data_IF_053128673366
#
_entry.id   IF_053128673366
#
_cell.length_a   1.000
_cell.length_b   1.000
_cell.length_c   1.000
_cell.angle_alpha   90.00
_cell.angle_beta   90.00
_cell.angle_gamma   90.00
#
_symmetry.space_group_name_H-M   'P 1'
#
loop_
_entity.id
_entity.type
_entity.pdbx_description
1 polymer ?
#
# COMPACT_ATOMS: atom_id res chain seq x y z
N UNK A 1 -8.40 -12.06 -11.19
CA UNK A 1 -7.86 -11.05 -10.35
C UNK A 1 -6.87 -10.97 -11.28
N UNK A 2 -7.01 -9.75 -11.69
CA UNK A 2 -5.75 -8.87 -12.33
C UNK A 2 -4.50 -8.32 -12.02
N UNK A 3 -3.61 -8.36 -12.68
CA UNK A 3 -2.02 -7.61 -12.42
C UNK A 3 -1.98 -7.01 -10.74
N UNK A 4 -3.09 -5.95 -10.92
CA UNK A 4 -3.01 -4.58 -10.26
C UNK A 4 -3.44 -5.43 -8.20
N UNK A 5 -4.83 -6.43 -8.86
CA UNK A 5 -5.10 -7.10 -7.69
C UNK A 5 -4.54 -7.78 -6.78
N UNK A 6 -3.71 -8.89 -7.85
CA UNK A 6 -2.85 -9.78 -7.17
C UNK A 6 -1.97 -9.23 -6.36
N UNK A 7 -0.84 -8.02 -7.37
CA UNK A 7 0.30 -7.43 -6.71
C UNK A 7 -0.42 -6.83 -5.43
N UNK A 8 -1.47 -6.26 -5.11
CA UNK A 8 -1.76 -5.75 -3.75
C UNK A 8 -2.37 -7.01 -2.71
N UNK A 9 -2.70 -7.93 -2.97
CA UNK A 9 -2.92 -8.95 -2.10
C UNK A 9 -1.85 -9.47 -1.62
N UNK A 10 -0.81 -9.37 -2.51
CA UNK A 10 0.71 -9.83 -1.88
C UNK A 10 1.27 -9.03 -0.89
N UNK A 11 0.98 -7.33 -0.90
CA UNK A 11 1.20 -6.81 0.16
C UNK A 11 0.26 -6.26 1.13
N UNK A 12 -0.94 -6.78 1.04
CA UNK A 12 -1.97 -6.74 2.10
C UNK A 12 -1.93 -7.41 3.17
N UNK A 13 -1.93 -9.49 2.59
CA UNK A 13 -1.42 -10.57 3.04
C UNK A 13 0.06 -10.40 3.93
N UNK A 14 0.81 -9.53 4.25
CA UNK A 14 1.87 -9.33 4.55
C UNK A 14 1.71 -8.74 5.59
N UNK A 15 0.59 -8.03 6.72
CA UNK A 15 0.34 -7.53 7.58
C UNK A 15 -0.59 -5.98 7.63
N UNK A 16 -0.73 -5.78 6.85
CA UNK A 16 -1.43 -4.10 5.98
C UNK A 16 -2.77 -4.13 7.46
N UNK A 17 -2.67 -3.46 8.09
CA UNK A 17 -3.78 -3.45 9.59
C UNK A 17 -5.18 -2.99 9.15
N UNK A 18 -6.05 -3.97 8.37
CA UNK A 18 -7.37 -3.60 7.83
C UNK A 18 -8.10 -5.29 7.56
N UNK A 19 -9.55 -4.90 7.31
CA UNK A 19 -10.36 -5.93 7.41
C UNK A 19 -11.37 -5.89 6.64
N UNK A 20 -11.99 -6.63 6.16
CA UNK A 20 -12.97 -7.08 5.15
C UNK A 20 -12.43 -6.67 3.80
N UNK A 21 -11.40 -7.24 3.14
CA UNK A 21 -10.81 -6.43 1.99
C UNK A 21 -11.49 -7.22 0.87
N UNK A 22 -11.68 -6.30 -0.33
CA UNK A 22 -12.26 -6.09 -1.39
C UNK A 22 -11.31 -6.10 -2.54
N UNK A 23 -11.10 -6.76 -3.59
CA UNK A 23 -10.22 -6.53 -4.54
C UNK A 23 -11.06 -5.93 -5.99
N UNK A 24 -11.65 -5.28 -6.08
CA UNK A 24 -12.12 -4.36 -7.67
C UNK A 24 -11.73 -3.39 -8.27
N UNK A 25 -11.88 -3.49 -9.37
CA UNK A 25 -11.39 -2.43 -10.40
C UNK A 25 -9.65 -2.17 -10.42
N UNK A 26 -8.90 -3.43 -10.37
CA UNK A 26 -7.17 -3.16 -9.79
C UNK A 26 -7.18 -2.11 -9.09
N UNK A 27 -8.11 -2.26 -8.06
CA UNK A 27 -7.91 -1.42 -6.20
C UNK A 27 -7.75 -2.62 -5.39
N UNK A 28 -7.31 -2.60 -3.93
CA UNK A 28 -7.72 -3.29 -2.64
C UNK A 28 -8.47 -2.03 -1.97
N UNK A 29 -9.79 -2.00 -1.38
CA UNK A 29 -10.47 -1.77 -0.29
C UNK A 29 -10.74 -2.58 1.01
N UNK A 30 -10.28 -2.10 1.65
CA UNK A 30 -10.12 -2.48 3.31
C UNK A 30 -10.75 -1.67 4.52
N UNK A 31 -11.21 -2.45 5.38
CA UNK A 31 -11.81 -1.32 6.66
C UNK A 31 -10.60 -1.37 7.59
N UNK A 32 -10.54 -0.11 7.64
CA UNK A 32 -8.66 -0.03 8.80
C UNK A 32 -10.40 0.45 10.22
N UNK A 33 -11.44 1.28 10.21
CA UNK A 33 -11.95 1.41 11.64
C UNK A 33 -13.63 1.15 11.35
N UNK A 34 -14.40 1.91 12.29
CA UNK A 34 -15.75 1.66 11.97
C UNK A 34 -16.13 2.36 10.78
N UNK A 35 -15.52 4.22 10.57
CA UNK A 35 -16.22 4.69 9.98
C UNK A 35 -15.03 5.33 8.58
N UNK A 36 -13.77 4.79 8.97
CA UNK A 36 -12.76 4.70 8.24
C UNK A 36 -12.56 3.32 6.72
N UNK A 37 -12.52 3.59 5.44
CA UNK A 37 -12.30 2.82 4.57
C UNK A 37 -10.64 3.00 3.98
N UNK A 38 -9.60 2.36 3.53
CA UNK A 38 -8.35 2.48 3.06
C UNK A 38 -9.01 2.04 1.43
N UNK A 39 -8.53 2.36 0.29
CA UNK A 39 -8.19 2.32 -1.10
C UNK A 39 -6.84 2.70 -1.11
N UNK A 40 -6.07 1.33 -1.85
CA UNK A 40 -4.87 1.14 -2.49
C UNK A 40 -4.97 0.63 -3.70
N UNK A 41 -4.02 1.70 -4.68
CA UNK A 41 -4.08 1.33 -5.86
C UNK A 41 -2.85 1.40 -6.70
N UNK A 42 -2.08 0.65 -7.62
CA UNK A 42 -1.17 1.11 -8.44
C UNK A 42 -1.36 2.62 -8.81
N UNK A 43 -0.20 3.78 -8.66
CA UNK A 43 -0.07 4.89 -9.38
C UNK A 43 1.06 5.09 -10.37
N UNK A 44 0.70 5.60 -11.28
CA UNK A 44 2.11 6.26 -12.54
C UNK A 44 2.15 7.50 -12.71
N UNK A 45 1.30 8.46 -11.39
CA UNK A 45 2.28 9.44 -11.43
C UNK A 45 2.11 10.66 -12.60
N UNK A 46 1.56 10.57 -13.48
CA UNK A 46 1.53 11.35 -14.36
C UNK A 46 2.42 10.25 -16.47
N UNK A 47 3.06 9.19 -15.60
CA UNK A 47 3.31 8.46 -17.10
C UNK A 47 2.80 7.61 -17.34
N UNK A 48 2.11 7.50 -18.60
CA UNK A 48 0.76 6.79 -19.21
C UNK A 48 1.46 5.42 -18.89
N UNK A 49 0.91 4.26 -18.44
CA UNK A 49 1.11 3.14 -18.18
C UNK A 49 2.67 2.52 -17.66
N UNK A 50 2.77 3.70 -16.91
CA UNK A 50 4.02 3.31 -15.96
C UNK A 50 3.55 3.35 -14.29
N UNK A 51 3.71 2.24 -14.12
CA UNK A 51 3.32 2.34 -12.25
C UNK A 51 3.88 2.30 -11.47
N UNK A 52 4.30 3.11 -10.72
CA UNK A 52 5.43 3.36 -10.26
C UNK A 52 5.25 4.15 -8.90
N UNK A 53 3.88 3.44 -8.18
CA UNK A 53 3.52 3.25 -6.67
C UNK A 53 2.55 3.19 -6.25
N UNK A 54 2.52 2.81 -5.12
CA UNK A 54 1.25 2.71 -4.35
C UNK A 54 0.48 3.70 -4.19
N UNK A 55 -0.86 4.23 -4.42
CA UNK A 55 -1.61 5.35 -3.76
C UNK A 55 -2.29 4.95 -2.57
N UNK A 56 -2.26 5.18 -1.51
CA UNK A 56 -3.59 4.69 -0.11
C UNK A 56 -4.32 6.11 0.01
N UNK A 57 -5.49 5.84 -0.20
CA UNK A 57 -6.25 7.14 0.25
C UNK A 57 -7.26 6.48 1.67
N UNK A 58 -7.12 7.48 2.46
CA UNK A 58 -8.45 7.15 3.49
C UNK A 58 -9.55 7.50 3.30
N UNK A 59 -10.84 6.71 3.61
CA UNK A 59 -12.00 7.23 2.70
C UNK A 59 -12.95 7.77 4.14
N UNK A 60 -13.54 8.74 4.81
CA UNK A 60 -14.83 8.12 4.99
C UNK A 60 -16.00 7.81 4.45
N UNK A 61 -17.00 6.78 4.73
CA UNK A 61 -18.11 6.12 4.54
C UNK A 61 -19.24 7.35 3.97
N UNK A 62 -19.16 8.69 4.96
CA UNK A 62 -20.13 9.88 4.78
C UNK A 62 -19.44 11.14 3.77
N UNK A 63 -18.17 10.85 4.55
CA UNK A 63 -17.49 12.54 3.93
C UNK A 63 -16.59 12.34 2.64
N UNK A 64 -16.62 11.37 2.19
CA UNK A 64 -15.16 11.25 1.25
C UNK A 64 -13.71 10.55 1.20
N UNK A 65 -12.76 11.07 0.91
CA UNK A 65 -11.69 10.97 1.24
C UNK A 65 -10.97 12.09 2.22
N UNK A 66 -10.36 11.34 3.04
CA UNK A 66 -10.11 12.06 4.50
C UNK A 66 -8.36 12.98 4.16
N UNK A 67 -7.47 11.44 3.44
CA UNK A 67 -6.19 12.14 3.14
C UNK A 67 -6.02 10.57 2.08
N UNK A 68 -4.54 11.30 1.74
CA UNK A 68 -4.14 10.36 0.70
C UNK A 68 -1.82 10.05 0.87
N UNK A 69 -1.74 9.35 0.76
CA UNK A 69 0.27 8.75 0.79
C UNK A 69 0.10 7.86 -0.28
N UNK A 70 1.04 8.35 -0.96
CA UNK A 70 1.89 8.16 -2.23
C UNK A 70 2.85 6.97 -1.70
N UNK A 71 3.41 6.16 -1.74
CA UNK A 71 4.62 5.63 -1.67
C UNK A 71 5.61 4.87 -2.54
N UNK A 72 6.16 5.66 -3.20
CA UNK A 72 6.98 5.27 -4.46
C UNK A 72 7.64 4.16 -3.90
N UNK A 73 7.68 3.15 -5.84
CA UNK A 73 8.77 2.40 -5.30
C UNK A 73 9.75 2.71 -5.02
N UNK A 74 10.91 3.39 -5.52
CA UNK A 74 12.12 4.07 -5.59
C UNK A 74 12.41 4.33 -3.96
N UNK A 75 11.29 5.02 -3.63
CA UNK A 75 11.62 6.03 -2.63
C UNK A 75 11.44 4.23 -0.99
N UNK A 76 10.59 3.51 -1.06
CA UNK A 76 10.34 2.25 -0.31
C UNK A 76 11.36 1.27 -0.57
N UNK A 77 11.82 0.79 -1.70
CA UNK A 77 12.16 -0.13 -2.04
C UNK A 77 13.79 0.48 -2.61
N UNK A 78 14.05 1.14 -2.87
CA UNK A 78 15.29 1.75 -3.65
C UNK A 78 15.92 1.07 -5.18
N UNK A 79 16.87 1.82 -5.44
CA UNK A 79 17.65 1.31 -6.94
C UNK A 79 17.70 -0.64 -6.36
N UNK A 80 17.06 -1.15 -7.76
CA UNK A 80 17.18 -2.51 -7.65
C UNK A 80 18.34 -2.84 -8.76
N UNK A 81 19.60 -3.50 -8.19
CA UNK A 81 20.28 -4.14 -9.05
C UNK A 81 19.87 -5.51 -10.23
N UNK A 82 20.52 -5.64 -11.17
CA UNK A 82 19.69 -6.71 -12.21
C UNK A 82 20.94 -6.67 -13.26
N UNK A 83 20.88 -7.91 -13.83
CA UNK A 83 21.85 -8.77 -14.72
C UNK A 83 20.81 -8.28 -15.86
N UNK A 84 20.62 -7.94 -16.00
CA UNK A 84 20.16 -6.99 -17.56
C UNK A 84 21.19 -6.24 -17.99
N UNK A 85 22.53 -6.33 -19.10
CA UNK A 85 23.27 -5.49 -19.33
C UNK A 85 22.75 -3.84 -19.58
N UNK A 86 21.61 -3.42 -20.25
CA UNK A 86 20.69 -2.59 -20.14
C UNK A 86 20.77 -1.16 -19.13
N UNK A 87 20.48 -2.33 -18.01
CA UNK A 87 20.53 -1.56 -16.77
C UNK A 87 21.33 -1.72 -15.86
N UNK A 88 22.92 -1.61 -16.31
CA UNK A 88 24.42 -1.32 -15.55
C UNK A 88 24.32 -1.08 -14.38
N UNK A 89 23.50 0.57 -13.97
CA UNK A 89 23.08 0.87 -13.24
C UNK A 89 21.64 0.43 -11.78
N UNK A 90 21.58 -0.47 -11.99
CA UNK A 90 20.35 -0.81 -11.67
C UNK A 90 18.97 0.08 -12.09
N UNK A 91 18.22 -0.49 -11.62
CA UNK A 91 16.91 -0.13 -11.98
C UNK A 91 15.55 0.14 -10.80
N UNK A 92 14.87 1.17 -10.78
CA UNK A 92 14.31 2.03 -9.82
C UNK A 92 12.67 0.85 -10.77
N UNK A 93 12.32 -0.02 -9.50
CA UNK A 93 10.78 -0.84 -9.56
C UNK A 93 9.66 -0.35 -10.35
N UNK A 94 9.46 -0.45 -11.52
CA UNK A 94 8.14 -0.42 -11.85
C UNK A 94 7.55 -1.42 -12.26
N UNK A 95 5.91 -1.43 -13.22
CA UNK A 95 4.95 -2.04 -13.59
C UNK A 95 4.61 -1.42 -14.77
N UNK A 96 4.56 -1.60 -15.80
CA UNK A 96 4.55 -1.33 -17.16
C UNK A 96 3.08 -2.29 -18.04
N UNK A 97 2.50 -1.65 -18.52
CA UNK A 97 1.35 -1.76 -19.36
C UNK A 97 1.91 -1.81 -20.57
N UNK A 98 1.90 -2.38 -21.47
CA UNK A 98 2.26 -2.34 -22.67
C UNK A 98 1.60 -3.75 -23.65
N UNK A 99 0.92 -3.19 -24.78
CA UNK A 99 0.37 -4.51 -26.05
C UNK A 99 -0.82 -5.22 -25.13
N UNK A 100 -1.38 -4.68 -23.79
CA UNK A 100 -2.72 -5.14 -23.12
C UNK A 100 -2.10 -6.08 -22.08
N UNK A 101 -0.82 -6.17 -21.66
CA UNK A 101 -0.48 -6.70 -20.62
C UNK A 101 0.79 -5.70 -19.69
N UNK A 102 0.26 -5.86 -18.53
CA UNK A 102 0.87 -5.41 -17.37
C UNK A 102 1.35 -6.58 -17.11
N UNK A 103 2.73 -5.90 -16.49
CA UNK A 103 3.99 -7.02 -15.75
C UNK A 103 4.71 -5.96 -14.76
N UNK A 104 5.61 -6.66 -13.79
CA UNK A 104 6.61 -5.80 -13.53
C UNK A 104 7.76 -5.92 -14.54
N UNK A 105 8.53 -4.86 -14.91
CA UNK A 105 9.09 -4.62 -15.77
C UNK A 105 11.21 -4.61 -15.56
N UNK A 106 11.54 -5.66 -16.08
CA UNK A 106 12.65 -6.01 -15.94
C UNK A 106 13.33 -6.55 -14.47
N UNK A 107 12.34 -5.73 -13.55
CA UNK A 107 12.81 -6.16 -11.71
C UNK A 107 11.64 -6.36 -11.70
N UNK A 108 11.13 -7.84 -11.03
CA UNK A 108 10.48 -8.55 -10.40
C UNK A 108 10.19 -8.18 -8.32
N UNK A 109 9.45 -7.52 -8.32
CA UNK A 109 9.61 -7.74 -6.45
C UNK A 109 9.86 -9.01 -6.09
N UNK A 110 10.61 -9.39 -4.98
CA UNK A 110 10.67 -10.34 -3.91
C UNK A 110 9.80 -10.31 -3.01
N UNK A 111 10.05 -11.48 -1.69
CA UNK A 111 9.13 -11.30 -0.64
C UNK A 111 9.35 -10.04 0.35
N UNK A 112 10.37 -10.15 0.43
CA UNK A 112 11.75 -8.62 1.31
C UNK A 112 11.08 -7.56 0.61
N UNK A 113 10.82 -7.32 -0.48
CA UNK A 113 10.00 -5.96 -1.28
C UNK A 113 8.83 -5.97 -0.65
N UNK A 114 7.92 -6.73 -0.98
CA UNK A 114 6.56 -6.68 -0.43
C UNK A 114 6.33 -6.71 1.07
N UNK A 115 7.48 -7.53 1.41
CA UNK A 115 6.95 -6.80 3.14
C UNK A 115 7.60 -5.70 3.62
N UNK A 116 8.58 -4.56 2.67
CA UNK A 116 8.92 -3.38 2.91
C UNK A 116 7.75 -2.37 2.62
N UNK A 117 6.81 -2.62 1.68
CA UNK A 117 5.63 -1.69 0.87
C UNK A 117 4.30 -2.32 1.92
N UNK A 118 4.55 -3.09 2.33
CA UNK A 118 3.45 -4.04 3.56
C UNK A 118 3.76 -2.80 4.54
N UNK A 119 4.81 -3.14 5.24
CA UNK A 119 5.16 -2.14 6.44
C UNK A 119 5.21 -0.33 6.10
N UNK A 120 5.53 0.39 4.67
CA UNK A 120 5.03 0.91 4.65
C UNK A 120 3.18 1.74 4.50
N UNK A 121 3.12 1.09 4.38
CA UNK A 121 1.24 1.19 3.99
C UNK A 121 0.96 1.16 5.34
N UNK A 122 1.24 0.36 6.11
CA UNK A 122 1.13 -0.37 7.27
C UNK A 122 1.21 1.20 8.46
N UNK A 123 2.59 1.53 8.55
CA UNK A 123 2.76 2.53 9.17
C UNK A 123 1.91 4.11 9.01
N UNK A 124 1.22 4.12 7.72
CA UNK A 124 0.22 5.23 7.28
C UNK A 124 -1.19 4.88 7.62
N UNK A 125 -1.47 3.39 7.66
CA UNK A 125 -2.59 3.23 8.35
C UNK A 125 -2.90 3.31 10.41
N UNK A 126 -1.55 3.27 10.76
CA UNK A 126 -1.32 3.38 12.02
C UNK A 126 -1.71 4.71 12.83
N UNK A 127 -1.39 6.08 11.46
CA UNK A 127 -2.04 7.09 11.59
C UNK A 127 -3.14 7.54 11.89
N UNK A 128 -4.09 6.96 11.45
CA UNK A 128 -5.66 6.89 11.36
C UNK A 128 -6.07 5.80 12.53
N UNK A 129 -5.43 4.96 13.35
CA UNK A 129 -5.76 4.03 14.20
C UNK A 129 -5.88 4.67 15.33
N UNK A 130 -7.54 5.46 15.75
CA UNK A 130 -7.28 5.79 17.03
C UNK A 130 -6.23 4.58 18.14
N UNK A 131 -5.50 6.08 18.88
CA UNK A 131 -4.81 4.96 19.78
C UNK A 131 -5.79 4.55 21.05
N UNK A 132 -5.65 3.42 21.28
CA UNK A 132 -6.33 3.10 22.16
C UNK A 132 -5.19 2.99 23.36
N UNK A 133 -4.67 4.19 23.63
CA UNK A 133 -3.53 4.44 24.15
C UNK A 133 -4.75 5.43 25.41
N UNK A 134 -4.89 4.54 27.18
CA UNK A 134 -5.65 4.67 27.72
C UNK A 134 -6.88 5.00 28.39
N UNK A 135 -7.40 4.05 28.38
CA UNK A 135 -9.02 3.46 28.70
C UNK A 135 -8.51 2.78 30.33
N UNK A 136 -7.23 2.24 30.85
CA UNK A 136 -6.74 1.70 31.77
C UNK A 136 -6.39 2.25 32.63
N UNK A 137 -6.68 3.27 33.29
CA UNK A 137 -5.94 4.23 33.97
C UNK A 137 -6.80 5.80 34.65
N UNK A 138 -8.24 4.97 34.93
CA UNK A 138 -8.78 6.37 35.84
C UNK A 138 -9.60 5.56 36.43
N UNK A 139 -10.09 4.49 36.74
CA UNK A 139 -10.98 3.90 37.98
C UNK A 139 -10.81 3.40 39.06
N UNK A 140 -9.30 3.78 39.58
CA UNK A 140 -9.52 3.35 41.18
C UNK A 140 -9.97 4.61 41.69
N UNK A 141 -11.43 3.88 42.39
CA UNK A 141 -12.54 4.98 43.42
C UNK A 141 -11.29 5.17 44.34
N UNK A 142 -12.10 6.98 44.57
CA UNK A 142 -11.46 7.20 45.89
C UNK A 142 -12.44 6.19 46.85
N UNK A 143 -12.00 5.32 47.97
CA UNK A 143 -12.32 5.26 49.01
C UNK A 143 -11.89 6.08 50.75
N UNK A 144 -11.75 6.71 50.84
CA UNK A 144 -11.82 7.39 52.57
C UNK A 144 -12.72 7.00 53.42
#
# INVERSE_FOLDING_TARGET
MNFFEKELQNIVNLGVPITDQKYVGGACYGRLDDSLRIKLQFSTLGYANHYEAIKATVINRTDGPVDSAIFRFSDVLGKKQVSNPNFSNGIMPYAWACDGKTEWYVYKPTEQDYKQLSTAVSDYCDIFQTQRMSDHGMQMSQQF
#
